data_IF_397030800489
#
_entry.id   IF_397030800489
#
_cell.length_a   1.000
_cell.length_b   1.000
_cell.length_c   1.000
_cell.angle_alpha   90.00
_cell.angle_beta   90.00
_cell.angle_gamma   90.00
#
_symmetry.space_group_name_H-M   'P 1'
#
loop_
_entity.id
_entity.type
_entity.pdbx_description
1 polymer ?
#
# COMPACT_ATOMS: atom_id res chain seq x y z
N UNK A 1 -5.91 22.67 -7.19
CA UNK A 1 -6.10 22.98 -5.92
C UNK A 1 -7.53 23.60 -5.79
N UNK A 2 -8.57 22.61 -5.00
CA UNK A 2 -9.95 23.68 -5.10
C UNK A 2 -9.68 24.60 -4.27
N UNK A 3 -10.55 25.87 -4.67
CA UNK A 3 -10.85 26.19 -4.02
C UNK A 3 -12.15 26.45 -3.24
N UNK A 4 -11.56 27.02 -1.67
CA UNK A 4 -13.67 26.95 -1.05
C UNK A 4 -12.86 28.30 -0.37
N UNK A 5 -13.98 29.07 -0.82
CA UNK A 5 -14.16 30.56 -0.26
C UNK A 5 -13.26 31.11 -0.29
N UNK A 6 -12.73 31.03 -1.74
CA UNK A 6 -11.56 32.28 -2.03
C UNK A 6 -10.11 31.64 -1.69
N UNK A 7 -10.09 30.83 -1.10
CA UNK A 7 -8.62 30.27 -0.46
C UNK A 7 -8.42 28.73 -1.36
N UNK A 8 -7.07 28.74 -1.34
CA UNK A 8 -6.20 27.57 -2.37
C UNK A 8 -6.30 26.56 -0.64
N UNK A 9 -7.07 25.73 -0.87
CA UNK A 9 -7.19 24.32 0.50
C UNK A 9 -6.60 22.53 -0.28
N UNK A 10 -5.78 22.05 0.45
CA UNK A 10 -5.28 21.06 0.31
C UNK A 10 -5.43 20.50 1.19
N UNK A 11 -6.00 19.22 1.65
CA UNK A 11 -5.50 17.98 2.84
C UNK A 11 -4.32 17.50 2.10
N UNK A 12 -3.01 17.17 3.05
CA UNK A 12 -2.14 16.83 2.85
C UNK A 12 -2.42 15.40 2.56
N UNK A 13 -2.58 15.00 4.13
CA UNK A 13 -2.94 13.69 4.95
C UNK A 13 -3.96 13.54 5.90
N UNK A 14 -3.84 12.25 6.29
CA UNK A 14 -4.56 11.92 7.59
C UNK A 14 -3.67 10.87 8.42
N UNK A 15 -3.91 11.33 9.75
CA UNK A 15 -3.12 10.31 10.55
C UNK A 15 -4.25 9.80 11.54
N UNK A 16 -5.15 8.49 11.33
CA UNK A 16 -5.71 7.78 12.09
C UNK A 16 -5.53 7.55 13.27
N UNK A 17 -6.64 7.76 14.82
CA UNK A 17 -6.38 7.92 15.43
C UNK A 17 -5.85 6.11 16.64
N UNK A 18 -6.16 5.48 15.40
CA UNK A 18 -5.89 3.90 15.73
C UNK A 18 -6.02 2.97 14.39
N UNK A 19 -5.13 1.89 14.50
CA UNK A 19 -4.65 1.40 13.36
C UNK A 19 -5.86 0.67 12.69
N UNK A 20 -7.11 0.22 13.47
CA UNK A 20 -7.99 -0.44 13.22
C UNK A 20 -8.95 1.17 12.10
N UNK A 21 -9.09 1.99 12.84
CA UNK A 21 -9.83 3.17 12.10
C UNK A 21 -9.49 3.06 10.31
N UNK A 22 -7.71 2.85 10.69
CA UNK A 22 -7.02 3.03 9.43
C UNK A 22 -7.31 1.90 8.64
N UNK A 23 -7.48 1.25 8.99
CA UNK A 23 -7.42 -0.82 8.40
C UNK A 23 -8.78 -0.57 8.06
N UNK A 24 -9.56 -0.01 8.64
CA UNK A 24 -11.27 -0.11 7.76
C UNK A 24 -11.60 0.93 7.08
N UNK A 25 -10.82 1.82 6.63
CA UNK A 25 -10.74 2.80 5.31
C UNK A 25 -10.09 2.14 4.08
N UNK A 26 -8.70 1.49 4.65
CA UNK A 26 -8.40 0.76 3.71
C UNK A 26 -9.14 -0.44 2.91
N UNK A 27 -10.10 -0.71 3.95
CA UNK A 27 -11.24 -1.91 3.32
C UNK A 27 -12.64 -0.87 2.87
N UNK A 28 -12.99 -0.43 3.36
CA UNK A 28 -13.76 0.86 2.76
C UNK A 28 -13.16 1.40 1.47
N UNK A 29 -11.72 1.74 1.28
CA UNK A 29 -11.70 2.48 -0.15
C UNK A 29 -11.32 1.03 -1.46
N UNK A 30 -10.95 -0.54 -0.67
CA UNK A 30 -10.88 -1.17 -1.65
C UNK A 30 -12.00 -1.62 -2.40
N UNK A 31 -13.26 -1.28 -1.79
CA UNK A 31 -14.88 -1.80 -2.24
C UNK A 31 -15.04 -1.01 -3.44
N UNK A 32 -14.62 0.27 -3.37
CA UNK A 32 -15.05 1.22 -4.60
C UNK A 32 -13.30 1.62 -5.42
N UNK A 33 -12.43 0.76 -5.84
CA UNK A 33 -11.48 1.07 -6.44
C UNK A 33 -11.07 -0.19 -6.97
N UNK A 34 -11.08 -0.29 -8.33
CA UNK A 34 -10.54 -1.03 -9.55
C UNK A 34 -9.43 -1.20 -9.45
N UNK A 35 -8.24 -0.27 -9.71
CA UNK A 35 -7.02 -0.35 -9.63
C UNK A 35 -6.28 -0.17 -8.40
N UNK A 36 -5.50 -1.00 -8.14
CA UNK A 36 -4.82 -0.94 -6.59
C UNK A 36 -3.57 -2.03 -6.66
N UNK A 37 -2.43 -0.78 -5.83
CA UNK A 37 -1.00 -1.00 -6.02
C UNK A 37 -0.46 -1.59 -4.20
N UNK A 38 0.11 -2.26 -4.29
CA UNK A 38 0.20 -3.03 -2.44
C UNK A 38 1.96 -3.08 -2.30
N UNK A 39 2.66 -2.26 -1.81
CA UNK A 39 3.76 -2.60 -1.56
C UNK A 39 4.16 -2.52 0.16
N UNK A 40 4.95 -4.10 0.24
CA UNK A 40 6.06 -3.69 1.80
C UNK A 40 4.98 -3.61 2.56
N UNK A 41 3.62 -4.11 2.62
CA UNK A 41 2.55 -4.46 3.93
C UNK A 41 2.91 -5.34 4.65
N UNK A 42 2.61 -5.43 5.82
CA UNK A 42 2.71 -6.90 6.88
C UNK A 42 2.03 -7.95 5.79
N UNK A 43 2.85 -9.58 5.79
CA UNK A 43 1.96 -10.37 5.69
C UNK A 43 0.10 -10.90 5.76
N UNK A 44 0.51 -10.48 6.99
CA UNK A 44 -1.02 -10.34 8.03
C UNK A 44 -2.00 -9.41 7.73
N UNK A 45 -1.32 -8.44 7.15
CA UNK A 45 -2.74 -7.30 7.12
C UNK A 45 -2.93 -7.85 5.56
N UNK A 46 -1.97 -7.83 4.59
CA UNK A 46 -2.32 -8.73 3.17
C UNK A 46 -3.18 -9.72 3.57
N UNK A 47 -3.04 -10.72 3.48
CA UNK A 47 -4.01 -11.92 4.32
C UNK A 47 -5.63 -11.43 4.79
N UNK A 48 -5.78 -10.41 5.71
CA UNK A 48 -6.91 -9.76 6.15
C UNK A 48 -7.89 -8.83 4.92
N UNK A 49 -6.81 -8.41 4.20
CA UNK A 49 -7.40 -7.50 3.15
C UNK A 49 -7.60 -8.49 1.70
N UNK A 50 -7.18 -9.78 1.23
CA UNK A 50 -7.58 -10.27 0.12
C UNK A 50 -8.96 -10.60 -0.09
N UNK A 51 -9.92 -11.29 0.67
CA UNK A 51 -11.26 -11.46 0.70
C UNK A 51 -11.70 -9.57 -0.23
N UNK A 52 -11.15 -9.07 -0.77
CA UNK A 52 -11.30 -7.48 -0.91
C UNK A 52 -10.75 -7.17 -2.53
N UNK A 53 -9.85 -8.42 -2.50
CA UNK A 53 -8.59 -7.93 -3.92
C UNK A 53 -9.12 -7.92 -4.91
N UNK A 54 -10.77 -9.22 -4.71
CA UNK A 54 -11.01 -10.18 -6.19
C UNK A 54 -11.18 -9.05 -7.03
N UNK A 55 -10.96 -9.62 -8.48
CA UNK A 55 -10.99 -8.74 -9.73
C UNK A 55 -10.58 -7.24 -9.82
N UNK A 56 -9.97 -6.87 -9.14
CA UNK A 56 -8.82 -6.14 -9.18
C UNK A 56 -8.08 -6.34 -10.19
N UNK A 57 -7.71 -4.63 -10.89
CA UNK A 57 -6.49 -4.71 -11.66
C UNK A 57 -5.44 -4.44 -10.60
N UNK A 58 -4.56 -6.03 -9.82
CA UNK A 58 -3.81 -5.69 -8.72
C UNK A 58 -2.48 -6.06 -9.13
N UNK A 59 -1.38 -4.99 -8.35
CA UNK A 59 0.12 -5.15 -8.65
C UNK A 59 0.31 -5.61 -6.71
N UNK A 60 0.82 -6.40 -6.25
CA UNK A 60 1.50 -6.61 -5.25
C UNK A 60 2.85 -6.80 -4.83
N UNK A 61 3.80 -5.61 -4.52
CA UNK A 61 5.07 -6.42 -4.27
C UNK A 61 5.17 -6.37 -2.56
N UNK A 62 5.75 -7.51 -2.51
CA UNK A 62 5.39 -8.30 -0.83
C UNK A 62 6.86 -7.82 -0.17
N UNK A 63 7.08 -7.98 1.18
CA UNK A 63 8.36 -7.47 1.85
C UNK A 63 9.59 -8.80 1.28
N UNK A 64 10.82 -7.98 1.89
CA UNK A 64 12.10 -8.55 1.24
C UNK A 64 12.02 -10.16 2.22
N UNK A 65 12.29 -11.26 1.30
CA UNK A 65 12.24 -12.11 1.54
C UNK A 65 11.29 -12.95 1.80
N UNK A 66 9.99 -12.58 1.29
CA UNK A 66 8.63 -12.86 1.40
C UNK A 66 8.57 -13.97 0.05
N UNK A 67 7.52 -14.63 0.20
CA UNK A 67 6.83 -15.38 -1.41
C UNK A 67 5.73 -15.19 -1.56
N UNK A 68 5.15 -15.47 -2.37
CA UNK A 68 3.34 -15.46 -2.38
C UNK A 68 3.12 -16.56 -2.24
N UNK A 69 1.61 -16.56 -1.42
CA UNK A 69 0.53 -18.09 -1.57
C UNK A 69 0.38 -18.12 -3.06
N UNK A 70 -0.57 -18.98 -3.29
CA UNK A 70 -0.85 -19.55 -4.41
C UNK A 70 -2.50 -18.67 -4.72
N UNK A 71 -2.89 -18.65 -3.60
CA UNK A 71 -4.42 -17.50 -3.36
C UNK A 71 -3.77 -16.34 -3.95
N UNK A 72 -2.75 -15.92 -3.42
CA UNK A 72 -2.43 -14.02 -3.53
C UNK A 72 -1.96 -13.95 -5.30
N UNK A 73 -1.32 -15.21 -6.00
CA UNK A 73 -1.10 -15.47 -7.81
C UNK A 73 -2.12 -15.27 -8.01
N UNK A 74 -3.33 -15.89 -7.82
CA UNK A 74 -4.61 -15.77 -8.50
C UNK A 74 -5.24 -14.78 -8.24
N UNK A 75 -5.05 -13.99 -7.42
CA UNK A 75 -5.76 -12.42 -7.24
C UNK A 75 -4.74 -11.24 -8.25
N UNK A 76 -3.88 -11.58 -8.42
CA UNK A 76 -3.25 -10.64 -9.44
C UNK A 76 -1.50 -10.98 -9.27
N UNK A 77 -0.78 -9.89 -9.91
CA UNK A 77 0.33 -10.10 -10.49
C UNK A 77 1.31 -9.92 -8.97
N UNK A 78 2.11 -10.51 -8.37
CA UNK A 78 2.53 -10.27 -7.33
C UNK A 78 4.24 -10.57 -7.81
N UNK A 79 5.26 -10.31 -7.25
CA UNK A 79 6.75 -9.77 -6.62
C UNK A 79 7.14 -9.49 -5.29
N UNK A 80 8.25 -9.44 -5.55
CA UNK A 80 8.37 -9.75 -4.06
C UNK A 80 9.71 -8.59 -4.00
N UNK A 81 9.81 -7.59 -3.26
CA UNK A 81 11.03 -6.02 -2.90
C UNK A 81 12.33 -7.01 -3.11
N UNK A 82 13.45 -6.43 -3.52
CA UNK A 82 14.83 -6.58 -3.18
C UNK A 82 15.43 -5.59 -2.18
N UNK A 83 14.74 -4.46 -2.02
CA UNK A 83 14.90 -3.83 -1.40
C UNK A 83 14.66 -3.47 -0.07
N UNK A 84 15.25 -3.40 1.16
CA UNK A 84 14.98 -3.16 2.61
C UNK A 84 14.55 -1.75 2.43
N UNK A 85 13.18 -1.63 2.63
CA UNK A 85 12.56 -0.37 2.96
C UNK A 85 12.02 -0.07 4.17
N UNK A 86 12.76 1.10 4.98
CA UNK A 86 12.53 1.08 6.48
C UNK A 86 11.92 2.89 6.76
N UNK A 87 11.73 3.37 8.06
CA UNK A 87 11.21 4.50 8.54
C UNK A 87 12.06 4.52 9.88
N UNK A 88 12.15 5.70 9.92
CA UNK A 88 12.51 5.91 11.85
C UNK A 88 11.35 6.63 12.33
N UNK A 89 10.71 5.14 13.22
CA UNK A 89 9.42 6.14 13.78
C UNK A 89 9.62 5.88 15.33
N UNK A 90 9.66 7.46 15.76
CA UNK A 90 9.85 7.81 17.45
C UNK A 90 10.95 7.13 17.49
N UNK A 91 12.75 7.04 16.89
CA UNK A 91 13.48 6.89 17.65
C UNK A 91 13.40 5.30 17.30
N UNK A 92 12.64 4.37 16.67
CA UNK A 92 13.32 3.42 16.11
C UNK A 92 12.65 3.04 15.04
N UNK A 93 13.46 1.75 14.56
CA UNK A 93 13.79 1.25 12.64
C UNK A 93 12.05 0.57 12.83
N UNK A 94 11.38 1.03 11.71
CA UNK A 94 10.31 0.21 11.39
C UNK A 94 10.43 -0.08 9.77
N UNK A 95 9.63 -1.11 9.16
CA UNK A 95 9.62 -1.09 8.32
C UNK A 95 8.24 -0.31 7.81
N UNK A 96 8.29 0.31 6.22
CA UNK A 96 6.62 1.09 5.75
C UNK A 96 6.34 0.42 4.74
N UNK A 97 5.71 0.63 4.59
CA UNK A 97 4.75 -0.22 2.96
C UNK A 97 3.40 0.74 3.00
N UNK A 98 2.97 0.30 1.92
CA UNK A 98 1.90 1.14 1.28
C UNK A 98 0.83 0.74 0.06
N UNK A 99 -0.39 1.19 0.31
CA UNK A 99 -1.15 0.56 -0.10
C UNK A 99 -1.62 1.72 -1.02
N UNK A 100 -1.83 1.98 -2.60
CA UNK A 100 -1.95 2.88 -3.09
C UNK A 100 -3.37 3.20 -4.12
N UNK A 101 -3.92 4.27 -3.88
CA UNK A 101 -5.65 4.10 -5.21
C UNK A 101 -5.47 5.37 -6.08
N UNK A 102 -6.10 5.45 -6.85
CA UNK A 102 -5.39 6.33 -8.10
C UNK A 102 -5.45 8.43 -7.20
N UNK A 103 -6.09 8.06 -5.86
CA UNK A 103 -5.97 9.74 -5.51
C UNK A 103 -6.01 9.55 -3.98
N UNK A 104 -5.46 8.31 -3.66
CA UNK A 104 -5.15 8.63 -2.04
C UNK A 104 -4.17 6.96 -1.87
N UNK A 105 -3.12 7.54 -0.89
CA UNK A 105 -1.94 6.09 -0.29
C UNK A 105 -2.61 5.88 1.07
N UNK A 106 -2.32 4.80 1.48
CA UNK A 106 -2.61 4.55 2.29
C UNK A 106 -0.95 4.48 2.87
N UNK A 107 -0.46 5.00 4.30
CA UNK A 107 0.95 4.14 4.70
C UNK A 107 0.28 3.01 6.20
N UNK A 108 1.41 2.37 5.73
CA UNK A 108 1.94 0.85 7.34
C UNK A 108 2.99 1.53 7.95
N UNK A 109 3.06 1.64 8.64
CA UNK A 109 4.50 1.45 9.69
C UNK A 109 3.77 0.37 10.45
N UNK A 110 5.19 -0.44 10.11
CA UNK A 110 4.96 -2.03 11.19
C UNK A 110 6.53 -2.53 12.05
N UNK A 111 6.23 -3.39 12.48
CA UNK A 111 7.73 -4.03 12.93
C UNK A 111 7.48 -5.26 13.61
N UNK A 112 7.83 -6.19 12.80
CA UNK A 112 7.02 -7.85 13.05
C UNK A 112 6.32 -8.15 12.86
N UNK A 113 4.80 -8.78 13.57
CA UNK A 113 3.68 -8.90 13.25
C UNK A 113 2.48 -7.48 13.74
N UNK A 114 3.07 -6.30 14.15
CA UNK A 114 2.47 -5.05 15.00
C UNK A 114 3.10 -3.93 13.54
N UNK A 115 1.42 -3.44 13.90
CA UNK A 115 0.93 -2.06 13.04
C UNK A 115 1.01 -1.11 13.85
N UNK A 116 2.52 -0.39 13.81
CA UNK A 116 2.17 0.86 15.01
C UNK A 116 1.43 1.88 14.20
N UNK A 117 1.25 2.66 13.12
CA UNK A 117 0.06 3.31 12.20
C UNK A 117 0.08 2.82 10.87
N UNK A 118 -1.51 3.39 10.96
CA UNK A 118 -1.66 3.92 9.80
C UNK A 118 -1.85 5.54 9.26
N UNK A 119 -1.47 5.64 7.71
CA UNK A 119 -2.02 7.51 7.53
C UNK A 119 -2.35 7.49 6.30
N UNK A 120 -2.80 8.56 5.37
CA UNK A 120 -3.15 8.61 4.08
C UNK A 120 -2.51 9.69 4.03
N UNK A 121 -1.83 9.49 2.29
CA UNK A 121 -1.14 10.85 1.89
C UNK A 121 -2.28 10.94 0.60
N UNK A 122 -2.66 12.40 0.88
CA UNK A 122 -4.29 12.69 -0.34
C UNK A 122 -3.80 13.58 -0.90
N UNK A 123 -2.66 14.69 -0.93
CA UNK A 123 -2.03 15.34 -2.10
C UNK A 123 -1.58 15.33 -3.66
N UNK A 124 -2.65 15.20 -4.33
CA UNK A 124 -2.58 14.54 -5.69
C UNK A 124 -1.22 14.58 -6.27
N UNK A 125 -0.50 15.62 -5.79
CA UNK A 125 0.97 15.49 -6.61
C UNK A 125 1.84 14.69 -5.84
N UNK A 126 1.74 14.01 -4.66
CA UNK A 126 2.31 13.73 -4.06
C UNK A 126 1.76 11.77 -4.27
N UNK A 127 0.10 12.04 -4.38
CA UNK A 127 0.31 10.33 -4.69
C UNK A 127 0.51 10.13 -5.99
N UNK A 128 0.46 10.93 -7.25
CA UNK A 128 1.04 11.16 -8.34
C UNK A 128 2.71 10.44 -8.45
N UNK A 129 3.49 10.82 -7.44
CA UNK A 129 4.89 10.93 -7.28
C UNK A 129 5.06 9.50 -6.85
N UNK A 130 4.54 9.05 -6.02
CA UNK A 130 4.53 7.78 -5.28
C UNK A 130 4.22 6.73 -6.24
N UNK A 131 2.95 6.73 -7.37
CA UNK A 131 2.56 5.89 -8.12
C UNK A 131 3.33 5.81 -9.19
N UNK A 132 4.78 6.96 -9.58
CA UNK A 132 6.10 6.32 -9.97
C UNK A 132 6.70 5.60 -9.42
N UNK A 133 6.89 6.19 -8.16
CA UNK A 133 7.87 5.27 -7.36
C UNK A 133 7.23 3.61 -7.21
N UNK A 134 5.95 3.54 -7.59
CA UNK A 134 5.67 2.09 -7.24
C UNK A 134 6.00 1.15 -8.73
N UNK A 135 5.85 1.67 -9.97
CA UNK A 135 5.96 1.12 -11.21
C UNK A 135 7.33 0.72 -11.37
N UNK A 136 8.24 2.07 -10.94
CA UNK A 136 9.31 1.91 -10.32
C UNK A 136 10.39 0.65 -9.51
N UNK A 137 9.69 0.49 -8.63
CA UNK A 137 9.77 -0.75 -7.37
C UNK A 137 9.26 -2.02 -8.42
N UNK A 138 8.05 -1.90 -8.78
CA UNK A 138 7.56 -3.14 -9.11
C UNK A 138 8.90 -3.41 -10.83
N UNK A 139 9.25 -2.40 -11.40
CA UNK A 139 10.41 -2.86 -12.79
C UNK A 139 11.25 -4.18 -12.20
N UNK A 140 11.52 -3.65 -10.92
CA UNK A 140 12.92 -3.84 -10.32
C UNK A 140 13.13 -5.19 -9.50
N UNK A 141 11.64 -5.44 -8.74
CA UNK A 141 11.00 -5.74 -7.74
C UNK A 141 11.41 -7.70 -8.81
N UNK A 142 11.47 -8.84 -7.74
CA UNK A 142 11.67 -10.62 -8.25
C UNK A 142 10.35 -10.60 -8.52
N UNK A 143 10.17 -10.73 -9.77
CA UNK A 143 8.61 -11.51 -10.30
C UNK A 143 8.33 -12.71 -10.05
N UNK A 144 7.06 -13.55 -9.66
CA UNK A 144 6.60 -14.52 -9.39
C UNK A 144 5.54 -14.87 -10.28
N UNK A 145 6.10 -15.62 -12.05
CA UNK A 145 5.07 -15.61 -12.40
C UNK A 145 4.47 -16.90 -12.10
N UNK A 146 3.63 -17.92 -12.46
CA UNK A 146 2.68 -18.93 -12.77
C UNK A 146 4.24 -19.62 -13.88
N UNK A 147 4.95 -20.27 -13.78
CA UNK A 147 5.55 -21.35 -14.81
C UNK A 147 4.66 -21.69 -16.34
N UNK A 148 3.50 -21.28 -16.23
CA UNK A 148 2.92 -21.51 -17.20
C UNK A 148 1.65 -20.40 -18.18
N UNK A 149 1.96 -19.16 -17.69
CA UNK A 149 1.71 -17.83 -18.64
C UNK A 149 3.00 -17.23 -19.12
#
# INVERSE_FOLDING_TARGET
>A
MPIVEGRYEAKISTVFSTVEEGIEEIKNRLLRSRKVRINNIPMKLLEELNPFLTDKDLKVILPFGEKPTEELKRLGDVATTKSRIYVDFKGKEANTGSILFSTVIFNVIWLGDEIYEVSTMEYSSCVKCMGRTFETAWRYSQKWRDANR
#
